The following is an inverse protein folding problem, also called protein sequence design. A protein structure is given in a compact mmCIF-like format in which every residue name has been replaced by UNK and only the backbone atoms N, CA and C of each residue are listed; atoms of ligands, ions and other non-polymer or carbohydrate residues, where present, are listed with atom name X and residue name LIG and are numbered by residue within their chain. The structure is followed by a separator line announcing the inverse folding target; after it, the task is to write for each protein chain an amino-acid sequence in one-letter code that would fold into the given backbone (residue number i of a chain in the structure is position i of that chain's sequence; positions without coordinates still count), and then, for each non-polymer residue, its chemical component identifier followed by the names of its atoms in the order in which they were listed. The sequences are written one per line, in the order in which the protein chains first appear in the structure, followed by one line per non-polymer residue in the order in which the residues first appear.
data_IF_700064470411
#
_entry.id   IF_700064470411
#
_cell.length_a   1.000
_cell.length_b   1.000
_cell.length_c   1.000
_cell.angle_alpha   90.00
_cell.angle_beta   90.00
_cell.angle_gamma   90.00
#
_symmetry.space_group_name_H-M   'P 1'
#
loop_
_entity.id
_entity.type
_entity.pdbx_description
1 polymer ?
#
# COMPACT_ATOMS: atom_id res chain seq x y z
N UNK A 1 -16.45 12.92 8.04
CA UNK A 1 -16.24 13.87 6.41
C UNK A 1 -16.35 15.31 7.54
N UNK A 2 -15.88 16.12 6.89
CA UNK A 2 -16.12 17.18 7.11
C UNK A 2 -15.10 18.14 7.29
N UNK A 3 -13.10 17.97 7.28
CA UNK A 3 -12.13 18.51 7.30
C UNK A 3 -11.25 18.33 5.86
N UNK A 4 -11.80 18.11 4.85
CA UNK A 4 -10.91 17.44 3.92
C UNK A 4 -10.93 18.65 2.83
N UNK A 5 -12.28 19.11 2.42
CA UNK A 5 -12.45 19.82 1.40
C UNK A 5 -11.92 21.05 2.02
N UNK A 6 -12.33 21.71 3.22
CA UNK A 6 -11.80 23.13 3.56
C UNK A 6 -10.37 23.30 2.92
N UNK A 7 -9.37 22.55 3.63
CA UNK A 7 -8.03 22.94 2.86
C UNK A 7 -7.68 23.43 1.61
N UNK A 8 -8.33 22.84 0.73
CA UNK A 8 -8.00 23.10 -0.60
C UNK A 8 -8.55 24.61 -0.72
N UNK A 9 -10.29 24.70 -0.29
CA UNK A 9 -10.53 26.17 -0.22
C UNK A 9 -9.43 26.83 0.03
N UNK A 10 -9.32 26.72 1.19
CA UNK A 10 -7.72 27.84 2.03
C UNK A 10 -7.12 28.09 0.32
N UNK A 11 -6.20 27.03 -0.09
CA UNK A 11 -5.23 27.20 -0.86
C UNK A 11 -5.38 28.17 -2.43
N UNK A 12 -6.79 27.76 -2.54
CA UNK A 12 -7.33 28.87 -3.70
C UNK A 12 -6.78 30.35 -3.67
N UNK A 13 -6.81 30.91 -2.16
CA UNK A 13 -6.61 32.24 -2.20
C UNK A 13 -4.64 32.48 -2.01
N UNK A 14 -4.03 31.47 -2.15
CA UNK A 14 -2.51 31.60 -2.29
C UNK A 14 -2.16 31.71 -3.27
N UNK A 15 -1.13 33.08 -3.45
CA UNK A 15 -0.87 33.85 -4.77
C UNK A 15 0.41 33.37 -5.29
N UNK A 16 1.13 32.53 -3.79
CA UNK A 16 2.06 31.64 -4.32
C UNK A 16 2.22 30.73 -5.37
N UNK A 17 3.27 30.02 -6.81
CA UNK A 17 3.34 29.24 -7.01
C UNK A 17 2.90 27.76 -6.06
N UNK A 18 1.76 26.76 -6.31
CA UNK A 18 1.66 25.67 -5.43
C UNK A 18 1.88 24.32 -6.53
N UNK A 19 2.49 23.50 -5.73
CA UNK A 19 2.72 22.04 -6.20
C UNK A 19 2.19 20.97 -4.97
N UNK A 20 1.44 20.00 -5.98
CA UNK A 20 0.90 19.04 -4.79
C UNK A 20 2.22 17.25 -5.06
N UNK A 21 2.06 17.44 -3.60
CA UNK A 21 2.65 15.80 -3.49
C UNK A 21 1.99 14.99 -3.26
N UNK A 22 0.32 15.18 -3.26
CA UNK A 22 -0.54 14.29 -2.86
C UNK A 22 -0.91 13.32 -3.63
N UNK A 23 -0.80 12.22 -3.71
CA UNK A 23 -1.89 11.09 -4.64
C UNK A 23 -3.23 10.43 -4.12
N UNK A 24 -3.46 10.78 -3.21
CA UNK A 24 -5.27 10.51 -2.88
C UNK A 24 -6.18 11.40 -3.67
N UNK A 25 -5.92 12.50 -4.07
CA UNK A 25 -6.74 13.51 -4.46
C UNK A 25 -6.11 13.72 -6.05
N UNK A 26 -6.60 13.04 -6.88
CA UNK A 26 -6.18 12.56 -8.50
C UNK A 26 -6.81 13.75 -9.37
N UNK A 27 -7.84 13.95 -9.01
CA UNK A 27 -8.83 15.32 -9.74
C UNK A 27 -8.48 16.91 -9.16
N UNK A 28 -7.40 16.66 -8.66
CA UNK A 28 -6.61 18.37 -8.11
C UNK A 28 -5.97 18.55 -9.32
N UNK A 29 -6.35 19.94 -10.19
CA UNK A 29 -5.75 20.25 -11.06
C UNK A 29 -4.32 21.27 -10.93
N UNK A 30 -3.21 20.86 -9.78
CA UNK A 30 -1.60 21.44 -9.63
C UNK A 30 -0.71 20.60 -10.73
N UNK A 31 0.16 21.71 -10.73
CA UNK A 31 1.57 20.28 -10.73
C UNK A 31 2.01 19.86 -9.70
N UNK A 32 2.21 18.36 -10.23
CA UNK A 32 1.94 17.40 -9.19
C UNK A 32 3.69 16.96 -9.68
N UNK A 33 4.48 16.53 -8.45
CA UNK A 33 5.55 15.74 -8.31
C UNK A 33 4.94 14.70 -7.55
N UNK A 34 5.18 13.21 -8.36
CA UNK A 34 4.84 11.98 -7.34
C UNK A 34 5.42 10.50 -7.79
N UNK A 35 5.49 9.81 -6.92
CA UNK A 35 6.19 8.50 -7.15
C UNK A 35 5.42 7.56 -7.74
N UNK A 36 6.18 6.84 -9.01
CA UNK A 36 5.83 5.78 -9.93
C UNK A 36 5.51 4.66 -9.06
N UNK A 37 4.33 4.72 -8.38
CA UNK A 37 4.17 3.25 -8.08
C UNK A 37 3.55 1.69 -8.61
N UNK A 38 3.07 1.85 -9.97
CA UNK A 38 3.67 0.88 -11.27
C UNK A 38 4.94 0.58 -11.31
N UNK A 39 6.06 1.54 -11.20
CA UNK A 39 7.60 1.02 -11.07
C UNK A 39 7.91 0.23 -9.75
N UNK A 40 7.49 0.83 -9.09
CA UNK A 40 7.77 -0.21 -7.47
C UNK A 40 7.16 -1.13 -7.80
N UNK A 41 5.89 -1.66 -8.04
CA UNK A 41 5.16 -2.87 -7.60
C UNK A 41 5.64 -3.69 -8.77
N UNK A 42 6.69 -3.71 -10.05
CA UNK A 42 7.26 -4.32 -10.93
C UNK A 42 8.12 -4.34 -11.20
N UNK A 43 9.01 -3.74 -10.32
CA UNK A 43 10.48 -3.86 -9.36
C UNK A 43 10.18 -4.79 -8.15
N UNK A 44 9.47 -4.71 -7.56
CA UNK A 44 9.34 -5.69 -6.35
C UNK A 44 9.21 -7.48 -6.73
N UNK A 45 8.61 -7.33 -7.84
CA UNK A 45 7.92 -8.43 -8.33
C UNK A 45 9.07 -9.66 -8.75
N UNK A 46 9.93 -8.57 -9.02
CA UNK A 46 11.18 -9.54 -9.84
C UNK A 46 12.25 -9.75 -8.94
N UNK A 47 11.72 -9.52 -7.30
CA UNK A 47 12.79 -10.41 -6.39
C UNK A 47 11.75 -10.96 -5.75
N UNK A 48 11.80 -12.46 -6.39
CA UNK A 48 11.39 -13.53 -5.39
C UNK A 48 11.71 -14.66 -5.91
N UNK A 49 11.19 -15.53 -5.13
CA UNK A 49 11.60 -17.77 -5.88
C UNK A 49 10.72 -18.45 -5.74
N UNK A 50 9.54 -18.15 -5.28
CA UNK A 50 8.55 -19.12 -5.61
C UNK A 50 6.89 -18.29 -5.30
N UNK A 51 6.93 -17.95 -4.22
CA UNK A 51 6.06 -17.60 -3.60
C UNK A 51 5.46 -15.99 -3.33
N UNK A 52 4.42 -15.33 -3.27
CA UNK A 52 4.58 -13.84 -3.24
C UNK A 52 3.15 -13.39 -2.28
N UNK A 53 3.68 -12.26 -1.51
CA UNK A 53 2.72 -12.25 -0.56
C UNK A 53 2.67 -10.47 -0.78
N UNK A 54 1.30 -9.55 -0.65
CA UNK A 54 1.42 -8.37 -0.71
C UNK A 54 0.71 -8.11 0.75
N UNK A 55 1.48 -7.02 1.75
CA UNK A 55 1.01 -6.94 2.63
C UNK A 55 0.25 -5.50 2.75
N UNK A 56 -0.57 -5.18 3.46
CA UNK A 56 -1.08 -4.18 4.00
C UNK A 56 -1.93 -3.44 4.95
N UNK A 57 -1.65 -2.30 5.47
CA UNK A 57 -3.18 -1.90 6.13
C UNK A 57 -4.10 -1.54 6.06
N UNK A 58 -4.30 -0.82 4.90
CA UNK A 58 -5.44 -0.22 4.33
C UNK A 58 -5.48 -0.57 2.98
N UNK A 59 -6.79 -0.70 1.95
CA UNK A 59 -7.21 -0.42 0.86
C UNK A 59 -7.35 0.71 0.01
N UNK A 60 -6.34 1.26 0.40
CA UNK A 60 -6.43 2.74 -0.27
C UNK A 60 -5.44 3.39 -0.74
N UNK A 61 -5.72 4.16 -1.53
CA UNK A 61 -4.96 4.95 -2.69
C UNK A 61 -3.76 4.39 -3.18
N UNK A 62 -2.55 4.81 -2.85
CA UNK A 62 -1.01 4.18 -3.08
C UNK A 62 -0.82 2.69 -3.00
N UNK A 63 -1.46 2.25 -1.56
CA UNK A 63 -1.65 0.78 -1.17
C UNK A 63 -2.30 -0.20 -2.40
N UNK A 64 -3.54 0.35 -2.71
CA UNK A 64 -4.27 -0.56 -3.73
C UNK A 64 -3.18 -0.42 -5.02
N UNK A 65 -3.21 0.87 -5.42
CA UNK A 65 -2.50 0.98 -6.84
C UNK A 65 -1.10 0.00 -6.53
N UNK A 66 0.09 0.04 -5.63
CA UNK A 66 1.31 -1.26 -5.90
C UNK A 66 0.19 -2.31 -5.63
N UNK A 67 -0.10 -2.70 -4.72
CA UNK A 67 -0.88 -4.11 -4.89
C UNK A 67 -1.71 -4.49 -6.08
N UNK A 68 -2.16 -3.71 -7.09
CA UNK A 68 -2.89 -4.47 -8.10
C UNK A 68 -1.75 -4.20 -9.21
N UNK A 69 -0.97 -3.47 -9.28
CA UNK A 69 0.03 -3.65 -10.49
C UNK A 69 1.24 -4.72 -10.21
N UNK A 70 1.84 -5.11 -8.55
CA UNK A 70 2.10 -6.02 -7.89
C UNK A 70 1.39 -7.93 -7.86
N UNK A 71 0.05 -7.89 -7.92
CA UNK A 71 -0.50 -8.95 -8.40
C UNK A 71 -0.57 -8.90 -10.00
N UNK A 72 -0.18 -7.95 -10.96
CA UNK A 72 -0.74 -8.24 -12.07
C UNK A 72 0.58 -8.62 -12.98
N UNK A 73 1.90 -7.71 -11.91
CA UNK A 73 3.39 -8.43 -12.80
C UNK A 73 3.19 -9.80 -12.56
N UNK A 74 3.01 -10.23 -11.46
CA UNK A 74 3.32 -11.85 -10.85
C UNK A 74 2.29 -12.92 -11.80
N UNK A 75 1.06 -12.10 -11.98
CA UNK A 75 -0.23 -13.09 -12.62
C UNK A 75 0.96 -13.25 -14.14
N UNK A 76 1.52 -12.01 -14.45
CA UNK A 76 1.75 -12.19 -16.09
C UNK A 76 2.77 -13.27 -16.31
N UNK A 77 3.89 -13.23 -14.93
CA UNK A 77 4.93 -14.29 -15.10
C UNK A 77 4.56 -15.37 -14.81
N UNK A 78 3.10 -15.81 -14.77
CA UNK A 78 2.45 -17.13 -14.06
C UNK A 78 2.34 -17.25 -12.67
N UNK A 79 2.70 -16.32 -12.14
CA UNK A 79 2.48 -16.52 -10.53
C UNK A 79 1.45 -16.02 -9.97
N UNK A 80 0.74 -16.43 -8.76
CA UNK A 80 -0.09 -16.21 -7.80
C UNK A 80 0.36 -15.39 -6.75
N UNK A 81 -0.24 -13.77 -6.32
CA UNK A 81 -0.28 -13.04 -5.34
C UNK A 81 -1.33 -13.56 -4.09
N UNK A 82 -0.67 -13.68 -2.63
CA UNK A 82 -1.64 -13.59 -1.71
C UNK A 82 -1.61 -11.81 -1.45
N UNK A 83 -2.88 -12.17 -1.03
CA UNK A 83 -2.73 -10.27 -0.21
C UNK A 83 -3.81 -10.29 1.36
N UNK A 84 -2.68 -9.87 2.39
CA UNK A 84 -3.20 -9.52 3.23
C UNK A 84 -3.31 -8.07 3.96
N UNK A 85 -4.57 -8.02 4.41
CA UNK A 85 -5.25 -6.59 4.30
C UNK A 85 -5.69 -6.70 5.74
N UNK A 86 -4.74 -6.10 6.73
CA UNK A 86 -5.29 -5.76 8.29
C UNK A 86 -7.00 -5.15 8.08
N UNK A 87 -7.08 -3.99 7.70
CA UNK A 87 -7.96 -3.42 7.51
C UNK A 87 -9.39 -4.33 7.05
N UNK A 88 -9.19 -5.49 6.42
CA UNK A 88 -10.31 -6.49 5.81
C UNK A 88 -10.22 -7.73 6.66
N UNK A 89 -8.89 -7.75 7.62
CA UNK A 89 -9.22 -9.14 8.58
C UNK A 89 -9.10 -8.85 10.20
N UNK A 90 -9.21 -7.40 10.43
CA UNK A 90 -8.82 -7.49 12.01
C UNK A 90 -10.12 -7.99 12.84
N UNK A 91 -11.71 -7.70 11.68
CA UNK A 91 -12.90 -7.73 12.52
C UNK A 91 -12.72 -6.84 13.51
N UNK A 92 -13.40 -7.04 15.08
CA UNK A 92 -13.44 -6.06 15.96
C UNK A 92 -11.95 -6.20 16.77
N UNK A 93 -11.07 -6.34 16.32
CA UNK A 93 -9.77 -6.17 16.95
C UNK A 93 -9.42 -4.21 17.16
N UNK A 94 -8.65 -4.14 18.09
CA UNK A 94 -8.44 -2.76 18.07
C UNK A 94 -7.09 -2.70 16.75
N UNK A 95 -7.23 -1.00 16.10
CA UNK A 95 -6.14 -1.17 15.42
C UNK A 95 -4.77 -0.37 15.86
N UNK A 96 -4.39 -1.33 16.46
CA UNK A 96 -3.27 -1.15 17.44
C UNK A 96 -1.76 -1.87 16.89
N UNK A 97 -0.84 -1.30 17.25
CA UNK A 97 0.68 -2.28 16.86
C UNK A 97 0.58 -3.47 17.04
N UNK A 98 0.75 -3.69 18.85
CA UNK A 98 0.47 -5.29 19.46
C UNK A 98 -0.70 -6.38 18.44
N UNK A 99 -1.81 -5.72 18.18
CA UNK A 99 -3.06 -6.37 17.54
C UNK A 99 -2.18 -6.87 16.20
N UNK A 100 -1.94 -5.71 15.68
CA UNK A 100 -1.21 -6.22 14.25
C UNK A 100 -0.09 -6.55 13.44
N UNK A 101 0.74 -6.61 14.57
CA UNK A 101 1.76 -7.19 15.01
C UNK A 101 1.48 -9.22 14.92
N UNK A 102 0.66 -9.35 16.30
CA UNK A 102 -0.07 -10.54 16.25
C UNK A 102 -0.70 -11.12 15.15
N UNK A 103 -1.69 -10.18 14.39
CA UNK A 103 -2.16 -10.90 13.10
C UNK A 103 -1.44 -10.97 11.89
N UNK A 104 -0.32 -10.50 12.16
CA UNK A 104 1.01 -10.30 10.88
C UNK A 104 1.83 -11.80 10.96
N UNK A 105 2.55 -12.01 12.38
CA UNK A 105 3.10 -13.38 12.68
C UNK A 105 1.95 -14.42 12.31
N UNK A 106 1.13 -14.30 12.63
CA UNK A 106 0.00 -15.32 12.51
C UNK A 106 -0.09 -16.03 10.93
N UNK A 107 -0.20 -15.13 10.41
CA UNK A 107 -0.50 -14.64 8.71
C UNK A 107 0.84 -15.56 8.16
N UNK A 108 2.08 -14.77 8.20
CA UNK A 108 3.14 -15.00 7.84
C UNK A 108 3.73 -16.67 7.89
N UNK A 109 3.17 -17.09 9.20
CA UNK A 109 3.22 -18.83 10.19
C UNK A 109 2.53 -19.67 8.68
N UNK A 110 1.73 -19.29 8.31
CA UNK A 110 0.61 -20.15 7.55
C UNK A 110 1.25 -20.29 6.13
N UNK A 111 1.95 -19.47 5.80
CA UNK A 111 2.51 -19.79 4.49
C UNK A 111 3.28 -20.54 3.73
N UNK A 112 3.28 -20.81 2.62
CA UNK A 112 4.61 -21.81 2.06
C UNK A 112 5.94 -21.37 2.17
N UNK A 113 6.60 -21.86 2.37
CA UNK A 113 8.19 -21.04 2.38
C UNK A 113 9.36 -22.12 1.57
N UNK A 114 10.00 -21.31 0.80
CA UNK A 114 10.48 -20.11 0.76
C UNK A 114 9.03 -18.77 0.07
N UNK A 115 8.66 -17.77 0.96
CA UNK A 115 8.08 -16.48 0.32
C UNK A 115 8.34 -15.17 0.50
N UNK A 116 7.85 -14.62 -0.87
CA UNK A 116 8.53 -13.17 -0.59
C UNK A 116 7.49 -12.40 -0.32
N UNK A 117 8.18 -11.39 0.40
CA UNK A 117 6.79 -10.27 0.75
C UNK A 117 6.41 -8.79 0.49
N UNK A 118 5.87 -8.06 -0.15
CA UNK A 118 5.77 -6.55 -0.23
C UNK A 118 4.86 -6.32 0.47
N UNK A 119 5.46 -5.51 1.27
CA UNK A 119 5.04 -4.36 2.36
C UNK A 119 4.42 -3.43 1.34
N UNK A 120 3.19 -2.68 1.43
CA UNK A 120 3.20 -1.36 0.93
C UNK A 120 3.54 0.08 1.40
N UNK A 121 4.30 -0.17 2.82
CA UNK A 121 4.97 0.68 3.43
C UNK A 121 6.23 0.23 4.39
N UNK A 122 7.15 0.94 4.41
CA UNK A 122 8.58 0.18 5.41
C UNK A 122 7.83 0.42 7.05
N UNK A 123 7.05 0.75 7.33
CA UNK A 123 6.54 0.30 8.81
C UNK A 123 5.74 -1.14 9.04
N UNK A 124 5.39 -1.58 7.69
CA UNK A 124 4.96 -2.70 7.72
C UNK A 124 5.51 -3.99 7.38
N UNK A 125 6.66 -3.39 6.65
CA UNK A 125 8.27 -4.22 6.46
C UNK A 125 8.65 -4.32 8.13
N UNK A 126 9.03 -3.56 8.47
CA UNK A 126 9.58 -3.73 10.16
C UNK A 126 9.11 -4.62 10.94
N UNK A 127 7.54 -4.53 10.70
CA UNK A 127 6.37 -5.47 11.82
C UNK A 127 6.50 -7.09 11.48
N UNK A 128 6.95 -7.19 9.75
CA UNK A 128 7.40 -8.66 8.94
C UNK A 128 8.63 -9.25 9.70
N UNK A 129 9.40 -8.66 10.24
CA UNK A 129 10.72 -9.33 10.46
C UNK A 129 10.82 -9.21 12.35
#
# INVERSE_FOLDING_TARGET
MGQKDSFWNQLRNVEAPIIDLTESRPRITLPRVTVDNKAIAEMAAKFGVSTFTFIHRWELGVSRVRRDYFAQTLKQAGFECTVFSWGKERGNKKDDRQERHRWLVKRLAQLPKPNAVFCARDIEAVEAI
#
